data_IF_431310324780
#
_entry.id   IF_431310324780
#
_cell.length_a   1.000
_cell.length_b   1.000
_cell.length_c   1.000
_cell.angle_alpha   90.00
_cell.angle_beta   90.00
_cell.angle_gamma   90.00
#
_symmetry.space_group_name_H-M   'P 1'
#
loop_
_entity.id
_entity.type
_entity.pdbx_description
1 polymer ?
#
# COMPACT_ATOMS: atom_id res chain seq x y z
N UNK A 1 23.54 -28.35 17.27
CA UNK A 1 21.77 -28.50 18.27
C UNK A 1 21.61 -27.13 17.59
N UNK A 2 20.45 -27.25 16.98
CA UNK A 2 19.86 -26.26 16.08
C UNK A 2 18.92 -24.73 17.05
N UNK A 3 19.58 -23.52 17.14
CA UNK A 3 18.48 -22.83 17.78
C UNK A 3 17.35 -22.06 16.96
N UNK A 4 16.14 -22.46 17.43
CA UNK A 4 15.34 -22.11 16.47
C UNK A 4 14.76 -20.47 17.12
N UNK A 5 14.64 -19.68 15.94
CA UNK A 5 14.12 -18.23 16.27
C UNK A 5 12.73 -18.27 16.17
N UNK A 6 12.21 -17.59 17.08
CA UNK A 6 10.57 -17.65 17.44
C UNK A 6 9.57 -16.49 16.61
N UNK A 7 10.84 -16.37 14.96
CA UNK A 7 9.50 -15.67 14.25
C UNK A 7 9.48 -16.06 12.73
N UNK A 8 8.67 -16.70 12.52
CA UNK A 8 7.97 -17.42 11.76
C UNK A 8 6.93 -17.57 11.53
N UNK A 9 5.36 -16.71 11.97
CA UNK A 9 4.36 -17.54 11.30
C UNK A 9 3.35 -16.19 11.06
N UNK A 10 3.14 -16.20 9.74
CA UNK A 10 1.77 -15.64 8.90
C UNK A 10 2.03 -14.19 8.93
N UNK A 11 2.19 -12.81 8.44
CA UNK A 11 1.96 -11.70 8.38
C UNK A 11 0.13 -11.84 7.57
N UNK A 12 -0.38 -10.87 8.67
CA UNK A 12 -2.08 -11.01 8.40
C UNK A 12 -2.48 -10.60 6.83
N UNK A 13 -1.68 -9.65 6.64
CA UNK A 13 -1.69 -8.82 5.64
C UNK A 13 -0.75 -9.61 4.27
N UNK A 14 0.31 -10.36 4.38
CA UNK A 14 0.24 -11.16 3.45
C UNK A 14 -0.53 -12.32 3.05
N UNK A 15 -1.16 -12.83 3.85
CA UNK A 15 -2.10 -13.54 4.11
C UNK A 15 -3.69 -13.28 3.38
N UNK A 16 -3.37 -12.07 3.36
CA UNK A 16 -4.77 -11.16 2.66
C UNK A 16 -4.77 -10.89 1.58
N UNK A 17 -3.21 -10.56 1.35
CA UNK A 17 -2.94 -10.49 -0.23
C UNK A 17 -2.37 -11.80 -1.17
N UNK A 18 -2.28 -12.59 -0.78
CA UNK A 18 -2.49 -14.07 -1.24
C UNK A 18 -3.65 -14.27 -1.52
N UNK A 19 -4.69 -14.47 -0.43
CA UNK A 19 -5.92 -15.19 -0.30
C UNK A 19 -6.88 -14.48 -1.73
N UNK A 20 -6.22 -12.83 -1.65
CA UNK A 20 -7.18 -12.38 -2.64
C UNK A 20 -6.73 -11.92 -3.84
N UNK A 21 -5.39 -12.67 -4.14
CA UNK A 21 -4.52 -12.36 -5.63
C UNK A 21 -4.56 -13.57 -6.23
N UNK A 22 -5.15 -14.81 -5.53
CA UNK A 22 -5.19 -16.22 -5.85
C UNK A 22 -4.66 -17.55 -5.87
N UNK A 23 -3.56 -17.45 -5.15
CA UNK A 23 -2.82 -18.23 -4.88
C UNK A 23 -3.10 -19.71 -3.71
N UNK A 24 -4.32 -19.59 -3.69
CA UNK A 24 -5.21 -20.84 -2.79
C UNK A 24 -4.52 -22.16 -3.38
N UNK A 25 -4.02 -22.75 -2.36
CA UNK A 25 -3.00 -24.23 -2.90
C UNK A 25 -4.20 -25.35 -3.64
N UNK A 26 -5.25 -25.11 -4.16
CA UNK A 26 -6.25 -26.07 -4.47
C UNK A 26 -6.52 -26.69 -5.87
N UNK A 27 -5.64 -25.46 -7.02
CA UNK A 27 -5.50 -25.89 -8.05
C UNK A 27 -4.59 -25.40 -9.21
N UNK A 28 -3.56 -25.95 -9.52
CA UNK A 28 -2.64 -25.35 -10.50
C UNK A 28 -1.54 -26.56 -10.82
N UNK A 29 -0.84 -26.81 -11.40
CA UNK A 29 0.24 -27.57 -12.00
C UNK A 29 1.73 -27.34 -11.67
N UNK A 30 2.97 -28.25 -12.46
CA UNK A 30 3.96 -28.32 -11.73
C UNK A 30 4.63 -27.20 -11.29
N UNK A 31 5.23 -27.02 -10.30
CA UNK A 31 6.50 -26.02 -9.87
C UNK A 31 7.30 -25.13 -10.76
N UNK A 32 6.53 -24.03 -11.43
CA UNK A 32 7.28 -22.60 -11.74
C UNK A 32 6.80 -21.92 -9.80
N UNK A 33 8.49 -21.52 -10.09
CA UNK A 33 8.68 -20.77 -8.85
C UNK A 33 8.00 -19.41 -8.45
N UNK A 34 6.61 -19.26 -8.77
CA UNK A 34 6.02 -18.15 -8.57
C UNK A 34 6.58 -17.48 -7.10
N UNK A 35 6.54 -15.81 -7.01
CA UNK A 35 7.37 -15.51 -6.04
C UNK A 35 6.27 -14.91 -5.59
N UNK A 36 5.95 -15.13 -4.35
CA UNK A 36 4.83 -14.57 -3.74
C UNK A 36 4.57 -12.79 -3.85
N UNK A 37 3.78 -11.99 -4.45
CA UNK A 37 3.59 -11.03 -4.29
C UNK A 37 4.30 -9.99 -3.30
N UNK A 38 3.56 -11.00 -1.85
CA UNK A 38 4.01 -10.41 -0.43
C UNK A 38 5.35 -9.95 -0.19
N UNK A 39 6.24 -11.10 -1.16
CA UNK A 39 8.05 -11.02 -1.11
C UNK A 39 8.35 -9.65 -1.96
N UNK A 40 7.16 -9.68 -2.80
CA UNK A 40 7.80 -8.47 -4.11
C UNK A 40 7.58 -7.35 -2.81
N UNK A 41 7.17 -7.05 -2.19
CA UNK A 41 7.40 -5.66 -1.61
C UNK A 41 8.56 -5.55 -0.75
N UNK A 42 8.86 -3.98 -0.94
CA UNK A 42 9.77 -3.74 -0.23
C UNK A 42 9.28 -3.94 1.33
N UNK A 43 10.62 -3.88 2.37
CA UNK A 43 9.99 -3.40 3.73
C UNK A 43 9.33 -2.13 4.02
N UNK A 44 9.77 -1.09 3.36
CA UNK A 44 9.68 0.16 3.36
C UNK A 44 7.48 0.20 2.84
N UNK A 45 7.71 -0.54 2.02
CA UNK A 45 6.42 -0.98 1.17
C UNK A 45 5.25 -1.86 2.31
N UNK A 46 5.98 -2.70 3.06
CA UNK A 46 5.44 -3.33 4.26
C UNK A 46 4.56 -2.18 5.19
N UNK A 47 5.88 -1.70 5.55
CA UNK A 47 5.39 -0.82 6.67
C UNK A 47 4.20 0.21 6.13
N UNK A 48 4.45 0.70 5.11
CA UNK A 48 3.12 1.83 4.09
C UNK A 48 1.86 1.05 4.68
N UNK A 49 1.70 -0.31 4.11
CA UNK A 49 0.47 -0.95 4.28
C UNK A 49 0.11 -1.56 5.15
N UNK A 50 1.13 -1.51 6.27
CA UNK A 50 0.83 -1.25 7.74
C UNK A 50 0.09 -0.31 8.15
N UNK A 51 0.47 0.44 8.17
CA UNK A 51 0.23 2.68 8.85
C UNK A 51 -1.28 2.44 8.19
N UNK A 52 -1.20 1.88 6.63
CA UNK A 52 -2.35 2.32 5.86
C UNK A 52 -3.81 1.40 6.92
N UNK A 53 -3.32 0.37 7.09
CA UNK A 53 -4.11 -0.90 7.31
C UNK A 53 -4.29 -0.57 8.91
N UNK A 54 -3.70 0.06 9.74
CA UNK A 54 -3.75 0.48 11.12
C UNK A 54 -4.84 1.68 11.39
N UNK A 55 -4.70 2.94 9.96
CA UNK A 55 -5.53 3.91 10.07
C UNK A 55 -6.49 3.59 9.55
N UNK A 56 -7.21 2.38 8.67
CA UNK A 56 -8.19 2.09 8.22
C UNK A 56 -8.79 1.37 9.35
N UNK A 57 -8.81 0.56 10.33
CA UNK A 57 -9.42 0.36 11.30
C UNK A 57 -9.82 1.06 12.08
N UNK A 58 -8.52 2.21 12.52
CA UNK A 58 -8.83 3.13 13.47
C UNK A 58 -10.23 4.05 13.02
N UNK A 59 -10.46 4.05 11.67
CA UNK A 59 -11.63 5.17 10.81
C UNK A 59 -12.73 4.00 11.16
N UNK A 60 -12.49 2.79 11.15
CA UNK A 60 -13.79 1.43 11.24
C UNK A 60 -14.18 1.20 9.95
N UNK A 61 -13.27 1.64 8.91
CA UNK A 61 -13.62 1.37 7.48
C UNK A 61 -12.63 0.17 7.18
N UNK A 62 -12.72 0.08 5.55
CA UNK A 62 -11.86 -0.68 4.53
C UNK A 62 -10.60 -0.21 4.32
N UNK A 63 -9.35 -0.92 3.63
CA UNK A 63 -7.98 -0.17 3.49
C UNK A 63 -8.45 0.53 1.92
N UNK A 64 -8.48 1.66 1.91
CA UNK A 64 -8.58 2.33 0.88
C UNK A 64 -7.67 3.49 -0.18
N UNK A 65 -7.56 3.34 -1.55
CA UNK A 65 -6.28 4.20 -1.72
C UNK A 65 -6.24 5.34 -1.10
N UNK A 66 -6.95 6.16 -0.49
CA UNK A 66 -6.84 7.37 0.76
C UNK A 66 -6.21 6.95 1.69
N UNK A 67 -6.20 5.92 2.40
CA UNK A 67 -5.24 5.05 3.47
C UNK A 67 -4.00 5.05 3.04
N UNK A 68 -4.14 4.53 1.89
CA UNK A 68 -2.63 4.56 1.12
C UNK A 68 -2.04 5.48 1.30
N UNK A 69 -2.59 6.21 0.54
CA UNK A 69 -1.75 7.74 0.27
C UNK A 69 -1.28 8.44 2.07
N UNK A 70 -2.04 8.66 2.48
CA UNK A 70 -2.34 8.78 3.82
C UNK A 70 -1.17 8.11 4.54
N UNK A 71 -1.01 6.97 4.43
CA UNK A 71 0.40 6.15 5.16
C UNK A 71 1.85 6.69 4.46
N UNK A 72 1.62 7.26 2.62
CA UNK A 72 2.83 7.40 2.32
C UNK A 72 3.18 8.59 3.01
N UNK A 73 2.49 9.45 3.04
CA UNK A 73 2.91 10.64 4.03
C UNK A 73 3.42 10.46 5.29
N UNK A 74 3.21 9.35 6.43
CA UNK A 74 3.86 8.56 7.14
C UNK A 74 5.31 8.04 7.63
N UNK A 75 5.54 7.21 6.08
CA UNK A 75 6.60 6.15 6.06
C UNK A 75 7.79 7.38 5.68
N UNK A 76 8.92 6.81 6.14
CA UNK A 76 9.88 7.83 6.00
C UNK A 76 10.71 7.73 4.27
N UNK A 77 10.39 6.41 3.98
CA UNK A 77 10.89 6.15 2.41
C UNK A 77 9.70 6.73 1.50
N UNK A 78 8.26 7.00 1.88
CA UNK A 78 7.78 7.48 1.03
C UNK A 78 7.36 9.03 1.05
N UNK A 79 7.82 9.54 2.14
CA UNK A 79 8.04 10.93 2.37
C UNK A 79 8.95 11.41 1.87
N UNK A 80 10.35 10.54 1.37
CA UNK A 80 11.61 11.53 0.66
C UNK A 80 10.83 11.41 -0.96
N UNK A 81 10.38 10.47 -1.17
CA UNK A 81 9.73 10.77 -2.48
C UNK A 81 9.14 11.91 -2.87
N UNK A 82 8.02 12.09 -1.69
CA UNK A 82 6.94 13.45 -1.62
C UNK A 82 7.57 14.59 -1.67
N UNK A 83 8.74 14.57 -0.93
CA UNK A 83 9.94 16.01 -0.69
C UNK A 83 10.43 15.74 -1.85
N UNK A 84 11.21 14.94 -2.44
CA UNK A 84 11.92 14.69 -3.99
C UNK A 84 11.05 15.65 -5.28
N UNK A 85 9.85 15.21 -5.18
CA UNK A 85 8.33 15.71 -5.94
C UNK A 85 7.75 17.17 -5.58
N UNK A 86 8.67 17.89 -4.87
CA UNK A 86 8.09 19.04 -4.48
C UNK A 86 7.13 18.92 -3.44
N UNK A 87 6.45 18.16 -2.69
CA UNK A 87 5.16 17.67 -2.38
C UNK A 87 5.76 18.02 -0.46
N UNK A 88 4.82 18.91 0.34
CA UNK A 88 4.96 18.72 1.38
C UNK A 88 4.28 18.14 1.97
N UNK A 89 5.06 16.48 2.87
CA UNK A 89 4.23 15.68 3.16
C UNK A 89 3.59 15.55 5.04
N UNK A 90 3.43 17.08 5.34
CA UNK A 90 2.76 16.81 6.66
C UNK A 90 1.60 17.86 6.07
N UNK A 91 1.53 18.87 4.84
CA UNK A 91 0.38 19.39 4.24
C UNK A 91 -0.21 18.66 3.79
N UNK A 92 0.12 17.34 2.91
CA UNK A 92 -0.64 16.43 2.21
C UNK A 92 -1.17 15.66 3.42
N UNK A 93 -0.68 15.10 4.48
CA UNK A 93 -1.27 14.17 5.44
C UNK A 93 -2.79 14.80 6.23
N UNK A 94 -2.62 15.86 6.68
CA UNK A 94 -3.90 17.06 7.07
C UNK A 94 -4.89 16.92 6.04
N UNK A 95 -4.53 17.49 4.64
CA UNK A 95 -6.33 17.22 3.57
C UNK A 95 -6.32 15.89 3.71
N UNK A 96 -5.41 14.62 3.35
CA UNK A 96 -6.50 13.72 3.10
C UNK A 96 -6.80 12.86 4.37
N UNK A 97 -6.60 13.45 5.58
CA UNK A 97 -6.75 13.03 6.44
C UNK A 97 -8.28 13.45 7.07
N UNK A 98 -8.42 14.75 6.48
CA UNK A 98 -9.70 15.54 6.78
C UNK A 98 -10.78 14.60 5.41
N UNK A 99 -10.19 13.99 4.69
CA UNK A 99 -11.04 13.10 3.47
C UNK A 99 -11.40 12.17 4.17
N UNK A 100 -10.65 11.23 4.95
CA UNK A 100 -10.79 10.16 5.63
C UNK A 100 -12.13 10.16 6.19
N UNK A 101 -12.71 8.53 6.02
CA UNK A 101 -14.21 8.52 7.05
C UNK A 101 -13.65 8.26 8.40
N UNK A 102 -14.55 8.39 8.98
CA UNK A 102 -14.16 8.71 10.59
C UNK A 102 -15.27 7.82 11.35
N UNK A 103 -15.06 6.76 12.36
CA UNK A 103 -16.31 5.76 12.75
C UNK A 103 -15.62 5.09 13.77
N UNK A 104 -15.84 4.48 14.24
CA UNK A 104 -15.81 3.52 15.05
C UNK A 104 -16.54 2.04 14.59
N UNK A 105 -15.26 1.10 14.11
CA UNK A 105 -15.45 -0.44 13.06
C UNK A 105 -14.61 -1.36 13.77
N UNK A 106 -15.32 -2.41 15.10
CA UNK A 106 -14.45 -3.50 15.16
C UNK A 106 -14.00 -4.77 13.98
N UNK A 107 -13.76 -4.32 12.95
CA UNK A 107 -13.40 -5.07 12.01
C UNK A 107 -11.92 -4.99 11.66
N UNK A 108 -11.57 -5.90 11.14
CA UNK A 108 -9.93 -6.14 10.18
C UNK A 108 -10.51 -5.27 8.87
N UNK A 109 -9.62 -4.49 8.78
CA UNK A 109 -10.07 -3.59 7.60
C UNK A 109 -9.61 -4.57 6.70
N UNK A 110 -10.57 -4.89 5.18
CA UNK A 110 -10.49 -5.92 3.92
C UNK A 110 -10.16 -4.53 3.14
N UNK A 111 -9.08 -5.20 1.75
CA UNK A 111 -8.59 -4.35 0.70
C UNK A 111 -10.01 -3.70 -0.04
N UNK A 112 -10.16 -2.09 -0.44
CA UNK A 112 -11.49 -2.16 -1.29
C UNK A 112 -10.77 -2.55 -2.84
N UNK A 113 -11.89 -2.66 -3.53
CA UNK A 113 -11.23 -2.29 -4.99
C UNK A 113 -10.79 -1.47 -5.76
N UNK A 114 -10.36 -0.12 -5.34
CA UNK A 114 -9.49 0.73 -5.40
C UNK A 114 -8.23 0.89 -5.14
N UNK A 115 -8.00 0.38 -3.52
CA UNK A 115 -6.81 0.11 -3.30
C UNK A 115 -6.28 -1.48 -4.13
N UNK A 116 -7.29 -2.22 -4.41
CA UNK A 116 -5.88 -3.31 -4.82
C UNK A 116 -5.84 -3.13 -6.29
N UNK A 117 -6.28 -2.35 -7.05
CA UNK A 117 -6.23 -1.70 -8.55
C UNK A 117 -4.76 -1.03 -8.28
N UNK A 118 -4.67 -0.03 -6.81
CA UNK A 118 -3.35 0.55 -6.84
C UNK A 118 -1.73 0.18 -6.64
N UNK A 119 -2.08 -0.96 -5.99
CA UNK A 119 -1.09 -2.37 -5.49
C UNK A 119 -0.59 -2.73 -6.90
N UNK A 120 -1.78 -3.58 -8.03
CA UNK A 120 -1.74 -4.21 -9.33
C UNK A 120 -0.98 -2.74 -10.37
N UNK A 121 -1.25 -1.85 -10.09
CA UNK A 121 -0.58 -0.92 -10.93
C UNK A 121 1.25 -0.32 -10.73
N UNK A 122 1.09 -0.77 -9.08
CA UNK A 122 2.58 -0.48 -8.64
C UNK A 122 3.40 -1.52 -9.10
N UNK A 123 2.79 -2.84 -8.73
CA UNK A 123 3.42 -3.75 -9.43
C UNK A 123 3.59 -3.90 -11.12
N UNK A 124 2.68 -3.81 -11.75
CA UNK A 124 2.96 -3.19 -13.44
C UNK A 124 4.20 -2.73 -13.26
N UNK A 125 3.97 -1.36 -12.65
CA UNK A 125 5.41 -0.11 -12.36
C UNK A 125 6.86 -0.44 -12.10
N UNK A 126 6.54 -1.24 -11.31
CA UNK A 126 8.17 -2.04 -10.37
C UNK A 126 8.45 -2.66 -11.19
N UNK A 127 7.78 -3.98 -12.25
CA UNK A 127 8.30 -5.00 -13.50
C UNK A 127 8.53 -4.03 -14.55
N UNK A 128 7.93 -2.87 -15.07
CA UNK A 128 8.84 -1.66 -15.79
C UNK A 128 10.21 -1.13 -15.49
N UNK A 129 9.85 -0.69 -14.33
CA UNK A 129 11.50 -0.44 -13.93
C UNK A 129 12.71 -1.14 -13.80
N UNK A 130 12.03 -2.68 -13.71
CA UNK A 130 13.19 -3.72 -13.42
C UNK A 130 13.64 -3.81 -12.48
N UNK A 131 12.37 -3.11 -11.40
CA UNK A 131 13.00 -3.32 -9.52
C UNK A 131 12.31 -4.66 -8.98
N UNK A 132 13.83 -4.96 -8.37
CA UNK A 132 13.94 -6.31 -8.00
C UNK A 132 12.37 -6.52 -6.69
N UNK A 133 12.09 -5.16 -6.47
CA UNK A 133 10.65 -5.02 -5.44
C UNK A 133 9.75 -3.83 -5.74
N UNK A 134 8.37 -4.02 -5.23
CA UNK A 134 7.57 -2.73 -5.18
C UNK A 134 8.05 -2.00 -4.12
N UNK A 135 8.68 -1.03 -4.47
CA UNK A 135 8.77 0.27 -3.38
C UNK A 135 7.73 1.41 -3.11
N UNK A 136 7.52 1.88 -1.88
CA UNK A 136 6.54 3.11 -2.04
C UNK A 136 7.02 3.92 -2.91
N UNK A 137 7.69 4.49 -4.04
CA UNK A 137 7.65 5.05 -5.07
C UNK A 137 6.63 4.56 -5.96
N UNK A 138 6.65 3.24 -6.27
CA UNK A 138 5.79 2.49 -7.16
C UNK A 138 4.17 2.66 -6.96
N UNK A 139 4.34 2.52 -5.45
CA UNK A 139 2.67 2.51 -4.72
C UNK A 139 2.36 4.29 -5.19
N UNK A 140 2.64 4.93 -4.52
CA UNK A 140 2.60 6.58 -4.77
C UNK A 140 2.27 6.96 -6.24
N UNK A 141 3.39 6.24 -7.15
CA UNK A 141 3.10 6.66 -8.84
C UNK A 141 1.65 6.27 -9.17
N UNK A 142 1.13 5.24 -8.90
CA UNK A 142 0.77 4.28 -8.95
C UNK A 142 -1.20 4.80 -8.65
N UNK A 143 -1.09 5.04 -7.06
CA UNK A 143 -1.79 5.82 -6.29
C UNK A 143 -2.53 7.31 -7.28
N UNK A 144 -1.33 8.33 -7.86
CA UNK A 144 -1.38 9.77 -8.63
C UNK A 144 -1.81 9.34 -9.73
N UNK A 145 -1.64 8.57 -10.36
CA UNK A 145 -2.25 8.42 -11.58
C UNK A 145 -3.76 7.79 -11.98
N UNK A 146 -4.54 7.15 -10.48
CA UNK A 146 -5.50 6.55 -10.74
C UNK A 146 -6.26 8.11 -10.52
N UNK A 147 -7.08 8.35 -11.32
CA UNK A 147 -8.40 10.14 -11.86
C UNK A 147 -9.46 9.79 -10.80
N UNK A 148 -9.71 8.48 -9.73
CA UNK A 148 -10.68 8.18 -9.12
C UNK A 148 -10.50 7.80 -7.57
N UNK A 149 -9.09 8.44 -7.21
CA UNK A 149 -8.69 8.92 -6.13
C UNK A 149 -8.86 9.96 -5.55
N UNK A 150 -9.27 10.69 -6.23
CA UNK A 150 -9.75 12.06 -5.66
C UNK A 150 -8.29 13.37 -5.91
N UNK A 151 -7.21 12.55 -5.52
CA UNK A 151 -5.88 13.27 -5.32
C UNK A 151 -5.54 14.06 -6.40
N UNK A 152 -6.04 14.04 -7.40
CA UNK A 152 -5.33 15.06 -8.76
C UNK A 152 -6.40 16.41 -8.29
N UNK A 153 -7.34 16.34 -7.60
CA UNK A 153 -7.73 17.63 -6.94
C UNK A 153 -7.32 18.38 -5.57
N UNK A 154 -6.79 16.84 -4.75
CA UNK A 154 -5.69 17.36 -3.68
C UNK A 154 -4.35 17.93 -4.02
N UNK A 155 -3.62 17.11 -4.82
CA UNK A 155 -2.32 17.63 -5.48
C UNK A 155 -2.47 19.27 -6.47
N UNK A 156 -3.72 19.36 -6.78
CA UNK A 156 -3.97 20.57 -8.15
C UNK A 156 -3.73 21.87 -7.31
N UNK A 157 -4.47 21.60 -5.76
CA UNK A 157 -4.19 23.07 -4.83
C UNK A 157 -2.31 22.97 -4.48
N UNK A 158 -1.99 22.33 -4.80
CA UNK A 158 -0.01 22.40 -4.04
C UNK A 158 0.94 22.81 -5.83
N UNK A 159 0.27 22.83 -6.35
CA UNK A 159 0.92 22.93 -7.79
C UNK A 159 0.67 24.20 -8.09
N UNK A 160 0.89 25.85 -7.83
CA UNK A 160 0.86 27.10 -7.86
C UNK A 160 1.83 27.12 -9.28
N UNK A 161 1.56 28.64 -9.75
CA UNK A 161 3.08 28.54 -10.88
C UNK A 161 4.24 29.02 -10.51
#
# INVERSE_FOLDING_TARGET
MVTASPFGSGDPFSDLFNRFFGMSPAASPPAVQRVPIGRLLSESSHELLAAAGARAAEDGSDLDAAHLLWAATRVPAARQVLEQAGVDPDRMAEQVARALPSGAGDGEPSLTPAAKRALLNAHARSQAAGASYIGPEHILAALLEDPRTGLAETLGAEGGP
#
